data_IF_892989053006
#
_entry.id   IF_892989053006
#
_cell.length_a   1.000
_cell.length_b   1.000
_cell.length_c   1.000
_cell.angle_alpha   90.00
_cell.angle_beta   90.00
_cell.angle_gamma   90.00
#
_symmetry.space_group_name_H-M   'P 1'
#
loop_
_entity.id
_entity.type
_entity.pdbx_description
1 polymer ?
#
# COMPACT_ATOMS: atom_id res chain seq x y z
N UNK A 1 35.76 19.23 -18.95
CA UNK A 1 35.84 18.23 -18.20
C UNK A 1 34.54 18.42 -17.16
N UNK A 2 34.15 17.31 -17.65
CA UNK A 2 32.56 16.82 -16.68
C UNK A 2 33.09 16.46 -15.09
N UNK A 3 32.70 17.69 -14.19
CA UNK A 3 32.38 17.03 -13.14
C UNK A 3 31.05 17.00 -12.08
N UNK A 4 30.45 15.58 -12.48
CA UNK A 4 29.32 15.34 -11.51
C UNK A 4 29.58 14.78 -9.98
N UNK A 5 29.03 15.98 -8.93
CA UNK A 5 28.68 14.96 -7.43
C UNK A 5 28.13 16.19 -7.19
N UNK A 6 26.78 15.73 -6.77
CA UNK A 6 26.16 16.20 -5.33
C UNK A 6 24.64 15.62 -4.87
N UNK A 7 25.07 14.39 -4.55
CA UNK A 7 23.41 13.75 -4.17
C UNK A 7 23.22 13.61 -3.12
N UNK A 8 22.05 14.78 -2.84
CA UNK A 8 21.34 15.23 -1.61
C UNK A 8 21.09 13.75 -0.83
N UNK A 9 20.99 14.38 0.40
CA UNK A 9 21.04 13.39 1.52
C UNK A 9 19.58 12.61 1.45
N UNK A 10 19.89 11.12 1.52
CA UNK A 10 17.86 10.30 0.96
C UNK A 10 17.85 10.42 2.50
N UNK A 11 16.35 11.21 2.69
CA UNK A 11 15.78 10.87 4.22
C UNK A 11 15.32 9.75 4.31
N UNK A 12 15.60 9.19 5.54
CA UNK A 12 15.26 7.90 5.84
C UNK A 12 13.69 7.75 6.22
N UNK A 13 12.64 7.99 5.29
CA UNK A 13 11.37 8.03 5.78
C UNK A 13 10.81 6.49 5.26
N UNK A 14 11.02 5.66 6.73
CA UNK A 14 9.88 4.90 7.03
C UNK A 14 9.49 4.00 6.15
N UNK A 15 10.44 2.69 5.41
CA UNK A 15 10.08 1.47 4.72
C UNK A 15 9.63 0.68 5.50
N UNK A 16 9.29 0.68 6.99
CA UNK A 16 8.53 -0.64 7.75
C UNK A 16 6.97 -0.38 7.54
N UNK A 17 6.74 1.00 7.38
CA UNK A 17 4.89 1.00 6.83
C UNK A 17 4.64 0.53 5.59
N UNK A 18 5.22 0.78 4.54
CA UNK A 18 4.52 0.13 2.98
C UNK A 18 4.33 -1.20 3.00
N UNK A 19 5.16 -2.32 4.07
CA UNK A 19 5.54 -3.48 3.61
C UNK A 19 4.20 -4.12 4.42
N UNK A 20 2.89 -3.34 5.02
CA UNK A 20 2.09 -4.43 5.92
C UNK A 20 0.51 -4.09 4.64
N UNK A 21 1.13 -3.08 4.40
CA UNK A 21 -0.67 -3.25 3.49
C UNK A 21 -0.88 -3.95 2.07
N UNK A 22 0.39 -4.53 1.79
CA UNK A 22 0.17 -5.11 0.04
C UNK A 22 -0.25 -6.69 0.54
N UNK A 23 0.10 -7.29 1.82
CA UNK A 23 0.24 -8.99 2.11
C UNK A 23 -1.20 -9.21 2.33
N UNK A 24 -2.16 -8.69 3.25
CA UNK A 24 -3.51 -8.81 3.54
C UNK A 24 -4.20 -8.97 2.61
N UNK A 25 -4.62 -8.03 1.64
CA UNK A 25 -5.55 -7.61 0.46
C UNK A 25 -5.50 -8.47 -0.37
N UNK A 26 -4.02 -8.98 -0.78
CA UNK A 26 -3.69 -9.67 -1.96
C UNK A 26 -4.09 -11.05 -2.22
N UNK A 27 -3.92 -11.70 -0.85
CA UNK A 27 -3.80 -13.03 0.06
C UNK A 27 -5.44 -13.41 -0.54
N UNK A 28 -6.22 -12.95 -0.36
CA UNK A 28 -8.05 -13.08 -0.76
C UNK A 28 -8.14 -13.16 -2.35
N UNK A 29 -8.31 -11.87 -2.97
CA UNK A 29 -8.06 -12.08 -4.08
C UNK A 29 -7.57 -13.17 -5.37
N UNK A 30 -5.94 -13.02 -4.90
CA UNK A 30 -5.07 -14.08 -5.22
C UNK A 30 -5.36 -15.32 -4.68
N UNK A 31 -6.37 -15.41 -3.84
CA UNK A 31 -6.99 -16.62 -3.19
C UNK A 31 -7.37 -17.66 -4.75
N UNK A 32 -8.49 -16.91 -5.35
CA UNK A 32 -9.59 -16.68 -5.58
C UNK A 32 -9.25 -17.66 -7.14
N UNK A 33 -8.38 -17.06 -7.92
CA UNK A 33 -8.19 -17.44 -9.28
C UNK A 33 -6.60 -17.94 -9.99
N UNK A 34 -6.14 -17.41 -9.20
CA UNK A 34 -4.66 -17.99 -9.51
C UNK A 34 -4.96 -19.46 -8.74
N UNK A 35 -4.87 -20.63 -9.68
CA UNK A 35 -4.93 -21.82 -8.92
C UNK A 35 -3.53 -22.05 -8.60
N UNK A 36 -3.45 -20.90 -7.35
CA UNK A 36 -1.94 -20.84 -6.42
C UNK A 36 -2.02 -22.61 -6.49
N UNK A 37 -1.40 -23.01 -6.98
CA UNK A 37 -0.89 -24.72 -6.55
C UNK A 37 -0.62 -24.90 -5.61
N UNK A 38 -1.03 -25.52 -4.69
CA UNK A 38 -0.68 -25.96 -3.66
C UNK A 38 0.84 -25.93 -3.15
N UNK A 39 1.50 -26.31 -4.37
CA UNK A 39 2.99 -25.80 -3.93
C UNK A 39 3.53 -24.41 -4.57
N UNK A 40 2.68 -23.48 -4.39
CA UNK A 40 2.74 -22.18 -4.49
C UNK A 40 2.67 -21.35 -3.46
N UNK A 41 1.44 -21.98 -2.51
CA UNK A 41 0.78 -21.63 -1.08
C UNK A 41 2.48 -22.28 -0.52
N UNK A 42 2.79 -23.17 -0.51
CA UNK A 42 4.49 -23.83 0.36
C UNK A 42 5.22 -22.93 0.27
N UNK A 43 5.80 -22.30 -1.43
CA UNK A 43 6.42 -21.52 -1.67
C UNK A 43 6.55 -19.58 -0.70
N UNK A 44 4.84 -19.71 -0.53
CA UNK A 44 4.99 -18.07 0.47
C UNK A 44 5.08 -18.50 1.89
N UNK A 45 4.78 -20.07 2.33
CA UNK A 45 5.11 -19.98 3.73
C UNK A 45 6.09 -20.20 3.89
N UNK A 46 7.23 -21.13 3.29
CA UNK A 46 8.24 -20.65 3.11
C UNK A 46 9.37 -19.82 3.24
N UNK A 47 8.79 -18.82 2.16
CA UNK A 47 9.57 -17.05 1.81
C UNK A 47 9.59 -16.54 3.23
N UNK A 48 8.15 -16.67 3.80
CA UNK A 48 7.62 -15.84 5.06
C UNK A 48 8.63 -16.45 6.43
N UNK A 49 9.10 -17.86 6.23
CA UNK A 49 10.02 -18.29 7.31
C UNK A 49 11.61 -18.09 7.01
N UNK A 50 12.02 -18.04 6.14
CA UNK A 50 13.38 -17.47 5.81
C UNK A 50 13.17 -15.77 5.81
N UNK A 51 12.67 -15.28 5.64
CA UNK A 51 12.55 -13.68 5.82
C UNK A 51 12.70 -13.87 7.75
N UNK A 52 12.00 -14.50 8.17
CA UNK A 52 12.25 -14.12 9.74
C UNK A 52 13.11 -14.72 10.01
N UNK A 53 13.64 -15.95 9.79
CA UNK A 53 14.99 -16.32 10.03
C UNK A 53 16.35 -15.15 9.53
N UNK A 54 16.33 -15.16 8.36
CA UNK A 54 16.82 -13.87 8.05
C UNK A 54 17.37 -12.89 9.01
N UNK A 55 15.83 -12.00 9.09
CA UNK A 55 15.59 -10.77 10.10
C UNK A 55 16.60 -11.80 11.47
N UNK A 56 16.46 -12.90 11.91
CA UNK A 56 17.24 -13.18 13.08
C UNK A 56 19.17 -13.04 13.54
N UNK A 57 19.21 -14.41 11.74
CA UNK A 57 20.36 -14.61 11.83
C UNK A 57 21.22 -13.26 11.30
N UNK A 58 20.70 -12.12 10.72
CA UNK A 58 21.35 -11.44 9.44
C UNK A 58 21.72 -11.90 8.43
N UNK A 59 21.27 -13.11 7.77
CA UNK A 59 21.72 -13.63 6.43
C UNK A 59 21.01 -13.73 5.87
N UNK A 60 21.28 -12.85 4.79
CA UNK A 60 19.88 -12.42 3.34
C UNK A 60 19.75 -12.77 2.35
N UNK A 61 21.49 -13.75 2.15
CA UNK A 61 21.19 -14.19 0.67
C UNK A 61 20.41 -15.47 0.31
N UNK A 62 20.08 -16.11 1.49
CA UNK A 62 19.55 -17.73 0.91
C UNK A 62 17.77 -16.99 0.97
N UNK A 63 17.50 -16.16 1.46
CA UNK A 63 16.22 -14.96 1.49
C UNK A 63 16.12 -14.56 0.12
N UNK A 64 17.02 -13.57 0.16
CA UNK A 64 16.82 -12.84 -1.28
C UNK A 64 16.75 -13.85 -2.97
N UNK A 65 17.69 -14.87 -2.48
CA UNK A 65 17.78 -16.36 -3.75
C UNK A 65 16.16 -16.64 -3.87
N UNK A 66 15.62 -17.22 -2.71
CA UNK A 66 14.24 -17.74 -2.53
C UNK A 66 13.45 -16.62 -3.24
N UNK A 67 13.66 -15.33 -2.98
CA UNK A 67 12.55 -14.40 -3.26
C UNK A 67 12.32 -14.16 -4.80
N UNK A 68 13.55 -14.33 -5.29
CA UNK A 68 13.69 -14.86 -6.88
C UNK A 68 13.01 -15.78 -7.39
N UNK A 69 12.96 -17.04 -6.65
CA UNK A 69 12.73 -18.06 -7.08
C UNK A 69 11.15 -18.46 -7.22
N UNK A 70 10.47 -17.66 -6.00
CA UNK A 70 9.24 -17.45 -5.86
C UNK A 70 8.52 -16.78 -6.73
N UNK A 71 8.84 -16.16 -6.91
CA UNK A 71 8.74 -14.57 -7.87
C UNK A 71 8.68 -15.95 -9.37
N UNK A 72 9.83 -15.98 -9.57
CA UNK A 72 9.45 -16.41 -11.27
C UNK A 72 8.87 -18.03 -11.42
N UNK A 73 8.34 -18.32 -10.14
CA UNK A 73 7.58 -19.75 -9.96
C UNK A 73 6.28 -19.24 -10.12
N UNK A 74 5.63 -17.89 -9.19
CA UNK A 74 4.39 -17.01 -9.74
C UNK A 74 4.35 -16.76 -10.79
N UNK A 75 5.44 -16.08 -11.55
CA UNK A 75 5.20 -15.11 -13.20
C UNK A 75 4.78 -16.83 -13.98
N UNK A 76 5.68 -18.15 -13.89
CA UNK A 76 5.68 -18.98 -14.36
C UNK A 76 4.32 -19.66 -14.70
N UNK A 77 3.50 -19.93 -13.30
CA UNK A 77 1.96 -20.31 -13.41
C UNK A 77 0.83 -19.10 -14.16
N UNK A 78 1.25 -17.91 -14.28
CA UNK A 78 0.75 -16.77 -14.61
C UNK A 78 0.45 -16.58 -15.99
N UNK A 79 1.63 -17.16 -16.67
CA UNK A 79 1.84 -16.94 -18.13
C UNK A 79 1.19 -18.37 -18.24
N UNK A 80 1.03 -19.92 -18.07
CA UNK A 80 0.40 -20.89 -18.17
C UNK A 80 -0.60 -21.09 -18.12
N UNK A 81 -1.45 -19.86 -16.96
CA UNK A 81 -2.89 -19.87 -17.10
C UNK A 81 -3.61 -18.83 -17.66
N UNK A 82 -2.67 -17.73 -18.82
CA UNK A 82 -2.98 -16.74 -19.54
C UNK A 82 -3.16 -17.69 -20.89
N UNK A 83 -1.92 -18.57 -20.84
CA UNK A 83 -2.22 -18.90 -22.41
C UNK A 83 -2.68 -19.97 -22.08
N UNK A 84 -3.08 -21.04 -21.07
CA UNK A 84 -3.78 -22.20 -21.50
C UNK A 84 -5.45 -22.52 -21.03
N UNK A 85 -5.58 -20.77 -20.71
CA UNK A 85 -7.40 -20.60 -20.13
C UNK A 85 -7.73 -19.71 -20.75
N UNK A 86 -7.01 -18.30 -20.63
CA UNK A 86 -7.30 -16.89 -21.58
C UNK A 86 -7.13 -16.97 -22.80
N UNK A 87 -6.46 -17.54 -23.34
CA UNK A 87 -5.90 -17.47 -24.88
C UNK A 87 -7.08 -18.73 -25.10
N UNK A 88 -7.00 -19.89 -25.06
CA UNK A 88 -7.69 -20.96 -25.38
C UNK A 88 -9.48 -20.50 -25.29
N UNK A 89 -10.25 -19.78 -24.14
CA UNK A 89 -11.27 -19.35 -23.83
C UNK A 89 -11.79 -18.08 -25.29
N UNK A 90 -10.81 -17.45 -25.29
CA UNK A 90 -10.83 -16.60 -26.71
C UNK A 90 -11.01 -16.86 -27.65
N UNK A 91 -9.94 -18.15 -28.22
CA UNK A 91 -10.34 -19.11 -29.38
C UNK A 91 -11.97 -19.60 -29.21
N UNK A 92 -11.96 -19.82 -28.44
CA UNK A 92 -13.45 -20.67 -28.14
C UNK A 92 -14.64 -19.93 -28.16
N UNK A 93 -13.91 -17.88 -28.07
CA UNK A 93 -15.56 -16.94 -28.31
C UNK A 93 -15.87 -17.38 -26.85
N UNK A 94 -15.81 -17.84 -25.67
CA UNK A 94 -15.71 -17.53 -24.20
C UNK A 94 -14.74 -16.36 -23.73
N UNK A 95 -15.26 -15.13 -23.66
CA UNK A 95 -14.25 -14.41 -22.86
C UNK A 95 -14.97 -14.22 -21.38
N UNK A 96 -15.32 -15.21 -20.55
CA UNK A 96 -15.51 -14.79 -18.87
C UNK A 96 -14.10 -15.37 -18.73
N UNK A 97 -13.26 -16.08 -18.83
CA UNK A 97 -11.79 -16.11 -18.09
C UNK A 97 -11.14 -14.96 -18.67
N UNK A 98 -11.40 -14.20 -19.63
CA UNK A 98 -10.24 -12.79 -19.62
C UNK A 98 -11.31 -11.99 -18.54
N UNK A 99 -12.56 -11.80 -18.56
CA UNK A 99 -12.70 -10.72 -17.83
C UNK A 99 -12.93 -11.01 -16.57
N UNK A 100 -12.48 -12.35 -15.86
CA UNK A 100 -12.63 -12.81 -14.67
C UNK A 100 -11.41 -12.39 -14.56
N UNK A 101 -10.36 -12.42 -15.17
CA UNK A 101 -8.88 -12.41 -14.85
C UNK A 101 -8.85 -10.60 -14.76
N UNK A 102 -9.01 -10.04 -15.72
CA UNK A 102 -9.37 -8.23 -15.45
C UNK A 102 -10.15 -8.24 -14.17
N UNK A 103 -11.10 -8.44 -13.80
CA UNK A 103 -11.51 -7.80 -12.71
C UNK A 103 -10.89 -8.01 -11.47
N UNK A 104 -10.22 -9.16 -11.10
CA UNK A 104 -9.04 -9.63 -10.07
C UNK A 104 -7.95 -9.08 -10.09
N UNK A 105 -7.29 -8.57 -11.09
CA UNK A 105 -6.32 -7.60 -11.40
C UNK A 105 -6.72 -6.03 -10.42
N UNK A 106 -7.75 -6.12 -10.22
CA UNK A 106 -8.39 -4.76 -9.40
C UNK A 106 -8.36 -3.71 -9.65
N UNK A 107 -7.46 -3.25 -10.74
CA UNK A 107 -6.61 -1.83 -11.10
C UNK A 107 -7.48 -1.28 -11.33
N UNK A 108 -8.81 -1.37 -11.32
CA UNK A 108 -9.96 -0.57 -11.95
C UNK A 108 -10.96 -0.76 -10.55
N UNK A 109 -10.79 0.93 -10.15
CA UNK A 109 -11.66 1.47 -8.77
C UNK A 109 -12.14 0.77 -7.52
N UNK A 110 -11.13 0.64 -6.93
CA UNK A 110 -11.05 0.62 -5.45
C UNK A 110 -10.13 1.86 -4.81
N UNK A 111 -11.18 2.51 -4.50
CA UNK A 111 -10.89 3.84 -3.24
C UNK A 111 -12.32 4.88 -3.31
N UNK A 112 -11.15 5.71 -4.63
CA UNK A 112 -12.40 6.84 -4.43
C UNK A 112 -12.96 7.09 -6.05
N UNK A 113 -14.24 7.26 -6.33
CA UNK A 113 -14.86 7.79 -7.78
C UNK A 113 -13.83 9.56 -8.49
N UNK A 114 -13.41 9.90 -9.40
CA UNK A 114 -13.04 10.57 -10.03
C UNK A 114 -14.06 11.66 -9.20
N UNK A 115 -12.78 12.68 -8.35
CA UNK A 115 -13.44 14.03 -7.65
C UNK A 115 -13.77 14.81 -8.96
N UNK A 116 -15.11 15.95 -8.85
CA UNK A 116 -14.71 17.50 -9.25
C UNK A 116 -14.41 18.59 -8.45
N UNK A 117 -13.61 19.11 -8.89
CA UNK A 117 -13.12 20.11 -8.66
C UNK A 117 -13.17 21.37 -9.66
N UNK A 118 -13.22 22.65 -9.70
CA UNK A 118 -13.41 23.82 -10.16
C UNK A 118 -13.70 23.28 -12.21
N UNK A 119 -14.52 22.85 -12.29
CA UNK A 119 -14.94 22.16 -13.46
C UNK A 119 -14.20 20.99 -13.91
N UNK A 120 -12.92 20.61 -13.30
CA UNK A 120 -11.91 19.42 -13.92
C UNK A 120 -12.48 18.30 -12.93
N UNK A 121 -12.28 17.13 -13.70
CA UNK A 121 -12.44 15.94 -12.88
C UNK A 121 -10.72 15.61 -12.62
N UNK A 122 -10.81 14.99 -11.67
CA UNK A 122 -9.62 14.51 -10.83
C UNK A 122 -9.58 13.25 -10.63
N UNK A 123 -8.80 12.18 -11.46
CA UNK A 123 -8.78 11.01 -11.42
C UNK A 123 -7.46 10.29 -10.53
N UNK A 124 -6.16 11.28 -10.38
CA UNK A 124 -5.14 10.51 -9.78
C UNK A 124 -5.40 10.77 -8.50
N UNK A 125 -4.41 9.76 -7.50
CA UNK A 125 -4.68 9.76 -6.43
C UNK A 125 -3.96 10.37 -5.55
N UNK A 126 -2.66 11.34 -5.77
CA UNK A 126 -2.36 12.44 -5.00
C UNK A 126 -3.47 13.31 -5.09
N UNK A 127 -4.03 13.79 -6.20
CA UNK A 127 -5.54 14.60 -6.76
C UNK A 127 -6.00 15.12 -5.89
N UNK A 128 -6.72 13.36 -5.99
CA UNK A 128 -7.84 12.84 -4.93
C UNK A 128 -7.66 13.19 -3.26
N UNK A 129 -6.53 12.58 -2.99
CA UNK A 129 -5.76 13.12 -1.24
C UNK A 129 -5.96 14.70 -1.34
N UNK A 130 -5.56 15.45 -1.69
CA UNK A 130 -4.77 16.97 -2.06
C UNK A 130 -6.38 17.54 -1.50
N UNK A 131 -7.25 17.24 -2.84
CA UNK A 131 -8.98 17.94 -2.73
C UNK A 131 -9.49 17.63 -1.80
N UNK A 132 -9.81 15.87 -1.19
CA UNK A 132 -10.01 16.33 0.42
C UNK A 132 -9.44 16.62 1.55
N UNK A 133 -8.14 16.80 1.50
CA UNK A 133 -7.82 17.28 2.72
C UNK A 133 -8.16 18.95 2.69
N UNK A 134 -7.98 19.33 1.32
CA UNK A 134 -8.16 20.97 1.19
C UNK A 134 -9.86 21.37 1.34
N UNK A 135 -10.67 20.03 1.16
CA UNK A 135 -12.34 20.06 1.89
C UNK A 135 -12.25 19.86 3.05
N UNK A 136 -11.47 18.56 3.88
CA UNK A 136 -11.64 18.85 5.02
C UNK A 136 -11.21 20.49 5.91
N UNK A 137 -10.32 20.51 5.24
CA UNK A 137 -9.35 22.10 6.06
C UNK A 137 -10.39 23.27 6.18
N UNK A 138 -11.35 23.20 5.09
CA UNK A 138 -12.03 24.51 4.89
C UNK A 138 -13.29 24.41 5.94
N UNK A 139 -13.69 22.95 6.60
CA UNK A 139 -14.33 22.58 7.79
C UNK A 139 -14.36 23.29 9.28
N UNK A 140 -13.06 23.39 8.82
CA UNK A 140 -12.53 23.83 10.35
C UNK A 140 -12.27 25.15 10.45
N UNK A 141 -13.10 25.81 11.72
CA UNK A 141 -12.56 26.96 11.89
C UNK A 141 -11.04 27.60 12.16
N UNK A 142 -10.34 28.64 10.98
CA UNK A 142 -8.96 29.10 10.97
C UNK A 142 -8.51 29.52 12.36
N UNK A 143 -7.78 29.39 13.28
CA UNK A 143 -7.67 29.87 14.54
C UNK A 143 -6.82 31.31 14.03
N UNK A 144 -7.41 32.09 13.91
CA UNK A 144 -6.31 33.51 13.94
C UNK A 144 -6.22 33.64 15.46
N UNK A 145 -4.71 33.83 15.18
CA UNK A 145 -3.72 34.14 16.51
C UNK A 145 -4.27 35.56 17.34
N UNK A 146 -5.12 35.74 17.10
CA UNK A 146 -6.14 36.54 17.68
C UNK A 146 -6.59 36.74 19.40
N UNK A 147 -6.76 35.29 19.38
CA UNK A 147 -7.33 35.36 20.63
C UNK A 147 -6.41 33.75 21.46
N UNK A 148 -5.94 33.74 21.53
CA UNK A 148 -5.81 32.85 22.66
C UNK A 148 -6.47 32.65 24.26
N UNK A 149 -7.00 32.04 24.41
CA UNK A 149 -7.56 32.82 25.72
C UNK A 149 -6.39 33.09 26.83
N UNK A 150 -6.19 34.20 27.50
CA UNK A 150 -5.56 34.13 28.45
C UNK A 150 -5.48 33.20 29.77
N UNK A 151 -4.64 31.65 29.81
CA UNK A 151 -4.57 30.81 30.93
C UNK A 151 -4.64 31.77 32.50
N UNK A 152 -5.44 32.12 32.97
CA UNK A 152 -5.17 32.52 34.58
C UNK A 152 -3.97 31.73 35.26
N UNK A 153 -3.05 31.94 35.33
CA UNK A 153 -2.16 31.10 36.35
C UNK A 153 -1.99 31.64 37.50
N UNK A 154 -3.33 31.42 38.39
CA UNK A 154 -3.79 31.63 39.65
C UNK A 154 -3.50 30.19 40.06
N UNK A 155 -2.58 29.47 40.01
CA UNK A 155 -2.32 27.90 40.64
C UNK A 155 -2.24 28.33 42.54
N UNK A 156 -1.91 29.41 42.87
CA UNK A 156 -1.53 29.87 44.26
C UNK A 156 -2.54 30.01 44.95
N UNK A 157 -3.80 30.68 44.81
CA UNK A 157 -5.00 30.69 45.50
C UNK A 157 -5.74 28.73 45.88
N UNK A 158 -5.50 28.40 45.08
CA UNK A 158 -5.87 26.60 45.05
C UNK A 158 -5.58 25.89 46.23
N UNK A 159 -4.18 26.04 46.03
CA UNK A 159 -3.78 25.18 47.04
C UNK A 159 -3.86 25.58 49.05
N UNK A 160 -4.12 27.15 49.19
CA UNK A 160 -4.00 27.24 50.49
C UNK A 160 -5.73 26.98 50.97
N UNK A 161 -6.61 26.38 50.01
CA UNK A 161 -7.83 26.49 50.99
C UNK A 161 -7.85 24.55 50.68
N UNK A 162 -7.00 23.58 50.73
CA UNK A 162 -7.05 22.51 50.78
C UNK A 162 -5.90 22.24 51.85
N UNK A 163 -4.90 22.88 53.06
CA UNK A 163 -5.05 23.02 54.23
C UNK A 163 -5.86 23.10 55.13
N UNK A 164 -6.44 22.61 55.53
CA UNK A 164 -7.43 21.94 56.96
C UNK A 164 -6.78 21.06 57.61
#
# INVERSE_FOLDING_TARGET
>A
MLQYKNYGTHSKTNSTKIWTRTNHQNSSALKQVYQINHEIRKMFKKKTRLYQQAKITNNWSNDKHFQKECKRQVQKAEWGYINNTIMEGLENNNPKPFWKYIKLRKQDNIGISPLKSNGHLVNDRKGKAELLIQQFKSVFTRDNDKTVPKTTKNIKNSIQSLKT
#
